data_IF_208352895982
#
_entry.id   IF_208352895982
#
_cell.length_a   1.000
_cell.length_b   1.000
_cell.length_c   1.000
_cell.angle_alpha   90.00
_cell.angle_beta   90.00
_cell.angle_gamma   90.00
#
_symmetry.space_group_name_H-M   'P 1'
#
loop_
_entity.id
_entity.type
_entity.pdbx_description
1 polymer ?
#
# COMPACT_ATOMS: atom_id res chain seq x y z
N UNK A 1 28.18 15.34 70.19
CA UNK A 1 28.41 15.97 69.18
C UNK A 1 28.66 15.18 68.09
N UNK A 2 29.85 14.27 68.17
CA UNK A 2 29.87 13.12 66.85
C UNK A 2 29.36 12.26 66.41
N UNK A 3 28.41 11.62 67.23
CA UNK A 3 27.15 10.40 66.82
C UNK A 3 26.49 10.78 66.47
N UNK A 4 25.57 12.56 66.17
CA UNK A 4 25.00 12.59 65.15
C UNK A 4 25.23 13.10 63.54
N UNK A 5 26.12 13.05 63.70
CA UNK A 5 26.72 13.73 62.22
C UNK A 5 26.74 12.27 61.23
N UNK A 6 27.40 11.44 61.96
CA UNK A 6 27.48 9.91 61.41
C UNK A 6 25.84 9.39 61.05
N UNK A 7 25.04 9.40 61.85
CA UNK A 7 23.55 9.12 61.41
C UNK A 7 23.03 9.71 60.38
N UNK A 8 23.46 11.13 60.20
CA UNK A 8 22.76 11.34 58.89
C UNK A 8 23.08 11.40 57.39
N UNK A 9 24.77 11.13 57.79
CA UNK A 9 25.07 10.56 56.42
C UNK A 9 24.75 9.59 56.10
N UNK A 10 24.25 8.34 56.68
CA UNK A 10 23.96 7.23 56.70
C UNK A 10 22.94 6.91 56.17
N UNK A 11 21.98 8.37 56.25
CA UNK A 11 20.21 8.04 55.67
C UNK A 11 20.64 8.98 54.68
N UNK A 12 21.52 9.53 54.12
CA UNK A 12 21.51 10.47 52.87
C UNK A 12 22.45 9.42 51.78
N UNK A 13 23.39 8.63 52.11
CA UNK A 13 23.53 7.16 51.32
C UNK A 13 23.00 6.38 50.56
N UNK A 14 21.49 6.05 51.60
CA UNK A 14 20.57 5.45 51.28
C UNK A 14 19.58 5.52 50.42
N UNK A 15 19.47 7.15 49.97
CA UNK A 15 18.27 7.35 49.17
C UNK A 15 18.97 7.89 47.90
N UNK A 16 20.78 8.25 47.90
CA UNK A 16 21.20 8.51 46.14
C UNK A 16 21.28 6.39 45.70
N UNK A 17 20.53 5.59 46.11
CA UNK A 17 21.13 4.48 45.58
C UNK A 17 19.40 3.74 44.96
N UNK A 18 18.81 4.73 45.22
CA UNK A 18 17.09 4.61 44.67
C UNK A 18 17.01 4.94 43.71
N UNK A 19 17.50 5.71 42.76
CA UNK A 19 17.02 6.66 42.26
C UNK A 19 17.70 6.44 40.82
N UNK A 20 18.67 5.48 40.87
CA UNK A 20 19.00 4.92 39.53
C UNK A 20 18.36 3.72 38.59
N UNK A 21 17.42 3.29 39.52
CA UNK A 21 16.68 2.10 38.80
C UNK A 21 14.99 2.34 38.37
N UNK A 22 15.08 3.94 38.25
CA UNK A 22 13.77 4.43 37.33
C UNK A 22 14.03 5.45 36.08
N UNK A 23 15.13 4.93 35.30
CA UNK A 23 15.20 5.23 33.83
C UNK A 23 14.15 4.76 33.28
N UNK A 24 13.02 5.44 32.21
CA UNK A 24 12.34 4.62 31.68
C UNK A 24 13.11 4.32 30.10
N UNK A 25 13.44 3.05 29.87
CA UNK A 25 13.67 2.62 29.07
C UNK A 25 12.85 3.18 27.79
N UNK A 26 13.63 3.95 27.26
CA UNK A 26 13.39 5.14 26.20
C UNK A 26 13.55 4.03 24.97
N UNK A 27 12.47 3.16 24.82
CA UNK A 27 12.52 2.11 23.72
C UNK A 27 12.80 2.98 22.10
N UNK A 28 14.19 2.98 21.39
CA UNK A 28 14.74 3.35 20.71
C UNK A 28 13.46 2.63 19.31
N UNK A 29 12.63 3.34 19.11
CA UNK A 29 11.59 2.72 17.39
C UNK A 29 12.97 2.21 16.71
N UNK A 30 12.73 0.72 16.45
CA UNK A 30 13.05 0.84 15.09
C UNK A 30 12.70 1.20 13.93
N UNK A 31 13.43 1.80 13.16
CA UNK A 31 13.45 2.30 11.70
C UNK A 31 12.30 1.17 11.26
N UNK A 32 11.27 1.66 10.90
CA UNK A 32 10.06 0.90 10.13
C UNK A 32 10.85 0.77 9.13
N UNK A 33 11.26 -0.34 8.54
CA UNK A 33 11.33 -0.70 6.66
C UNK A 33 10.09 0.34 6.29
N UNK A 34 10.21 1.49 5.12
CA UNK A 34 8.96 2.06 4.99
C UNK A 34 8.11 1.29 3.86
N UNK A 35 7.48 0.59 4.33
CA UNK A 35 6.54 -0.16 3.69
C UNK A 35 5.41 0.79 2.69
N UNK A 36 5.18 0.88 1.68
CA UNK A 36 4.55 1.41 0.78
C UNK A 36 3.01 0.63 1.00
N UNK A 37 2.33 0.95 1.80
CA UNK A 37 0.79 0.34 1.77
C UNK A 37 0.21 1.20 0.57
N UNK A 38 -0.93 0.52 -0.46
CA UNK A 38 -1.24 0.75 -1.47
C UNK A 38 -2.82 -0.10 -1.44
N UNK A 39 -4.18 0.11 -1.92
CA UNK A 39 -5.34 -0.62 -2.06
C UNK A 39 -5.12 -0.81 -3.57
N UNK A 40 -6.03 -2.40 -3.25
CA UNK A 40 -6.27 -2.83 -4.65
C UNK A 40 -6.70 -1.84 -5.64
N UNK A 41 -6.41 -1.72 -7.08
CA UNK A 41 -7.06 -0.57 -8.36
C UNK A 41 -6.36 0.53 -7.35
N UNK A 42 -5.63 1.07 -6.81
CA UNK A 42 -5.23 2.48 -6.98
C UNK A 42 -3.99 2.54 -7.03
N UNK A 43 -3.54 3.91 -7.51
CA UNK A 43 -1.89 4.14 -7.37
C UNK A 43 -1.58 5.42 -6.46
N UNK A 44 -0.42 5.14 -5.61
CA UNK A 44 -0.10 6.06 -5.03
C UNK A 44 1.21 6.31 -5.14
N UNK A 45 1.77 7.86 -5.38
CA UNK A 45 2.51 8.27 -5.87
C UNK A 45 3.77 8.12 -4.81
N UNK A 46 5.07 8.21 -4.71
CA UNK A 46 5.68 8.27 -4.09
C UNK A 46 7.21 8.68 -4.35
N UNK A 47 8.02 9.75 -3.76
CA UNK A 47 9.13 10.45 -4.38
C UNK A 47 10.67 9.28 -3.95
N UNK A 48 11.10 8.93 -5.39
CA UNK A 48 12.69 8.66 -4.40
C UNK A 48 13.59 9.50 -4.47
N UNK A 49 14.91 9.26 -3.49
CA UNK A 49 15.63 9.49 -3.58
C UNK A 49 17.03 9.40 -5.14
N UNK A 50 17.60 10.63 -5.25
CA UNK A 50 18.33 10.42 -6.52
C UNK A 50 17.78 10.21 -7.97
N UNK A 51 18.73 10.39 -9.01
CA UNK A 51 18.54 10.23 -10.15
C UNK A 51 18.21 8.56 -10.71
N UNK A 52 17.06 7.86 -10.28
CA UNK A 52 16.98 6.46 -10.59
C UNK A 52 16.72 6.01 -12.10
N UNK A 53 17.73 5.38 -12.67
CA UNK A 53 17.55 5.14 -13.78
C UNK A 53 16.88 3.78 -14.19
N UNK A 54 16.51 2.53 -13.52
CA UNK A 54 15.80 1.61 -13.54
C UNK A 54 15.13 1.22 -12.25
N UNK A 55 13.83 0.39 -12.49
CA UNK A 55 12.82 -0.12 -11.51
C UNK A 55 12.79 -1.61 -11.79
N UNK A 56 13.00 -2.36 -10.47
CA UNK A 56 12.79 -4.16 -10.67
C UNK A 56 11.41 -4.26 -9.55
N UNK A 57 10.72 -4.67 -10.54
CA UNK A 57 9.40 -5.24 -9.39
C UNK A 57 9.81 -6.92 -9.05
N UNK A 58 9.97 -7.19 -7.90
CA UNK A 58 9.62 -8.48 -7.28
C UNK A 58 8.83 -9.00 -7.90
N UNK A 59 7.46 -8.90 -7.45
CA UNK A 59 6.16 -9.36 -8.52
C UNK A 59 4.94 -8.73 -8.89
N UNK A 60 5.08 -8.33 -10.41
CA UNK A 60 4.53 -7.46 -11.03
C UNK A 60 2.71 -7.70 -10.90
N UNK A 61 2.54 -9.04 -10.52
CA UNK A 61 1.44 -9.11 -10.32
C UNK A 61 0.83 -8.51 -9.13
N UNK A 62 1.06 -8.46 -8.05
CA UNK A 62 0.77 -8.14 -6.71
C UNK A 62 0.69 -6.46 -6.96
N UNK A 63 1.94 -5.36 -7.50
CA UNK A 63 2.07 -4.69 -7.31
C UNK A 63 3.17 -4.40 -8.88
N UNK A 64 2.41 -2.84 -9.41
CA UNK A 64 3.52 -2.29 -10.73
C UNK A 64 4.23 -1.13 -10.52
N UNK A 65 5.04 -0.57 -10.83
CA UNK A 65 5.56 0.87 -10.58
C UNK A 65 6.47 1.01 -11.52
N UNK A 66 5.46 2.63 -12.06
CA UNK A 66 6.13 3.16 -13.25
C UNK A 66 7.02 4.17 -12.51
N UNK A 67 8.76 4.67 -13.38
CA UNK A 67 8.99 5.78 -12.97
C UNK A 67 8.57 6.98 -13.97
N UNK A 68 8.01 7.60 -13.53
CA UNK A 68 7.66 9.30 -13.72
C UNK A 68 8.85 10.39 -13.93
N UNK A 69 8.80 11.21 -14.41
CA UNK A 69 9.94 12.61 -14.67
C UNK A 69 9.59 13.01 -13.60
N UNK A 70 11.09 13.57 -13.10
CA UNK A 70 11.37 14.49 -11.77
C UNK A 70 11.42 13.51 -10.12
N UNK A 71 11.66 12.19 -10.77
CA UNK A 71 11.84 11.07 -9.76
C UNK A 71 11.28 10.47 -8.62
N UNK A 72 10.03 10.65 -9.62
CA UNK A 72 8.58 10.01 -8.97
C UNK A 72 8.11 8.71 -9.19
N UNK A 73 7.74 8.07 -8.72
CA UNK A 73 7.01 6.25 -8.90
C UNK A 73 5.69 6.32 -8.61
N UNK A 74 5.15 6.12 -9.54
CA UNK A 74 3.65 5.84 -9.27
C UNK A 74 3.38 4.12 -9.23
N UNK A 75 2.94 3.82 -8.23
CA UNK A 75 2.83 2.28 -7.46
C UNK A 75 1.83 1.83 -7.61
N UNK A 76 0.73 1.06 -8.31
CA UNK A 76 -0.38 0.92 -8.78
C UNK A 76 -0.38 -0.70 -7.79
N UNK A 77 -1.44 -1.01 -6.83
CA UNK A 77 -1.71 -1.94 -6.33
C UNK A 77 -2.64 -3.16 -7.28
N UNK A 78 -2.24 -4.22 -7.56
CA UNK A 78 -2.91 -5.05 -8.57
C UNK A 78 -3.73 -6.30 -7.94
N UNK A 79 -3.14 -6.98 -6.58
CA UNK A 79 -3.80 -7.68 -6.36
C UNK A 79 -3.14 -8.01 -5.00
N UNK A 80 -3.81 -8.73 -3.72
CA UNK A 80 -3.75 -9.08 -2.50
C UNK A 80 -2.36 -9.65 -2.14
N UNK A 81 -1.69 -8.97 -1.54
CA UNK A 81 -0.36 -8.89 -0.65
C UNK A 81 0.56 -8.52 -0.70
N UNK A 82 1.91 -8.63 -0.28
CA UNK A 82 3.20 -8.01 -0.45
C UNK A 82 4.11 -8.84 -1.25
N UNK A 83 4.97 -7.81 -1.53
CA UNK A 83 5.82 -7.25 -2.70
C UNK A 83 7.22 -6.30 -2.44
N UNK A 84 7.93 -6.30 -3.46
CA UNK A 84 9.11 -4.86 -3.03
C UNK A 84 9.33 -4.50 -4.58
N UNK A 85 10.10 -3.24 -4.47
CA UNK A 85 10.67 -2.79 -5.48
C UNK A 85 11.88 -2.44 -5.07
N UNK A 86 12.96 -2.60 -5.72
CA UNK A 86 14.61 -2.38 -6.12
C UNK A 86 14.37 -0.77 -7.09
N UNK A 87 14.91 -0.01 -6.66
CA UNK A 87 15.56 1.02 -7.66
C UNK A 87 17.33 1.38 -8.13
N UNK A 88 17.94 1.27 -9.14
CA UNK A 88 18.88 1.60 -9.41
C UNK A 88 19.17 2.54 -9.99
N UNK A 89 20.39 2.84 -9.80
CA UNK A 89 20.85 4.23 -10.49
C UNK A 89 21.67 3.58 -11.80
N UNK A 90 22.36 4.80 -12.94
CA UNK A 90 22.87 4.47 -14.09
C UNK A 90 24.27 3.87 -13.81
N UNK A 91 25.12 3.47 -13.14
CA UNK A 91 25.98 2.81 -12.27
C UNK A 91 25.83 1.46 -12.08
N UNK A 92 24.13 1.21 -11.62
CA UNK A 92 24.18 -0.35 -10.99
C UNK A 92 23.42 -0.25 -9.44
N UNK A 93 24.10 0.43 -8.75
CA UNK A 93 23.89 0.91 -7.53
C UNK A 93 22.31 0.62 -6.67
N UNK A 94 22.13 0.32 -6.27
CA UNK A 94 21.00 0.26 -5.07
C UNK A 94 20.54 1.60 -4.73
N UNK A 95 19.79 2.22 -4.81
CA UNK A 95 19.24 3.18 -4.31
C UNK A 95 18.40 3.09 -2.94
N UNK A 96 17.34 2.21 -3.17
CA UNK A 96 16.31 2.50 -2.77
C UNK A 96 15.76 0.62 -2.62
N UNK A 97 15.58 -0.19 -1.88
CA UNK A 97 14.64 -1.38 -1.86
C UNK A 97 14.26 -1.18 -0.24
N UNK A 98 12.45 -1.57 -1.03
CA UNK A 98 11.40 -1.35 -0.37
C UNK A 98 10.17 -1.95 -0.55
N UNK A 99 9.53 -2.80 0.57
CA UNK A 99 8.14 -3.84 0.64
C UNK A 99 6.86 -2.59 0.09
N UNK A 100 6.50 -3.16 -0.56
CA UNK A 100 5.16 -2.60 -0.72
C UNK A 100 3.93 -3.68 -0.56
N UNK A 101 2.71 -3.47 0.36
CA UNK A 101 2.15 -3.81 0.87
C UNK A 101 0.84 -3.06 0.24
N UNK A 102 -0.06 -4.70 -0.39
CA UNK A 102 -1.11 -4.04 -1.03
C UNK A 102 -1.98 -5.14 -0.56
N UNK A 103 -3.07 -3.80 0.12
CA UNK A 103 -4.32 -4.17 0.88
C UNK A 103 -5.67 -3.89 0.25
N UNK A 104 -6.62 -4.39 0.84
CA UNK A 104 -8.09 -4.61 0.10
C UNK A 104 -8.48 -3.04 -0.26
N UNK A 105 -9.32 -3.12 -1.21
CA UNK A 105 -10.06 -1.94 -1.96
C UNK A 105 -10.46 -1.13 -0.60
N UNK A 106 -10.64 0.52 -0.72
CA UNK A 106 -11.04 0.97 0.30
C UNK A 106 -12.57 2.27 0.16
N UNK A 107 -13.25 1.32 -0.98
CA UNK A 107 -14.09 1.48 -1.00
C UNK A 107 -15.43 1.13 -0.21
N UNK A 108 -16.36 1.48 0.10
CA UNK A 108 -17.13 0.82 0.49
C UNK A 108 -18.06 -0.51 0.32
N UNK A 109 -17.14 -1.86 -0.10
CA UNK A 109 -17.20 -3.44 -0.06
C UNK A 109 -18.19 -3.74 0.50
N UNK A 110 -19.22 -4.41 0.28
CA UNK A 110 -19.94 -5.59 0.62
C UNK A 110 -19.71 -6.58 -0.46
N UNK A 111 -19.19 -7.84 0.50
CA UNK A 111 -19.49 -8.93 -0.15
C UNK A 111 -20.40 -9.74 0.47
N UNK A 112 -20.92 -10.63 -0.73
CA UNK A 112 -21.98 -11.77 -0.56
C UNK A 112 -21.41 -13.25 -0.70
N UNK A 113 -21.58 -13.82 0.31
CA UNK A 113 -21.49 -15.27 0.17
C UNK A 113 -22.76 -16.08 0.16
N UNK A 114 -22.66 -16.89 -1.07
CA UNK A 114 -23.58 -18.00 -1.39
C UNK A 114 -23.40 -19.47 -1.60
N UNK A 115 -23.07 -19.96 -0.34
CA UNK A 115 -22.35 -20.48 -0.49
C UNK A 115 -20.82 -20.57 -0.56
N UNK A 116 -20.53 -21.25 -1.27
CA UNK A 116 -18.98 -21.45 -2.40
C UNK A 116 -18.82 -19.91 -3.20
N UNK A 117 -19.70 -19.64 -3.24
CA UNK A 117 -20.03 -18.30 -4.45
C UNK A 117 -20.02 -17.11 -3.38
N UNK A 118 -18.72 -16.10 -4.23
CA UNK A 118 -18.38 -15.06 -3.52
C UNK A 118 -18.71 -14.14 -4.43
N UNK A 119 -19.61 -12.98 -4.26
CA UNK A 119 -19.90 -11.74 -4.86
C UNK A 119 -19.32 -10.54 -4.01
N UNK A 120 -18.83 -9.61 -4.72
CA UNK A 120 -18.44 -8.35 -4.63
C UNK A 120 -19.26 -7.22 -5.00
N UNK A 121 -19.92 -6.10 -4.03
CA UNK A 121 -20.88 -4.78 -4.70
C UNK A 121 -20.07 -3.61 -3.97
N UNK A 122 -20.04 -2.66 -4.89
CA UNK A 122 -19.48 -1.40 -4.28
C UNK A 122 -21.06 -0.54 -3.99
N UNK A 123 -20.98 0.18 -2.80
CA UNK A 123 -22.10 0.63 -2.53
C UNK A 123 -22.25 1.84 -1.40
N UNK A 124 -22.26 3.07 -2.46
CA UNK A 124 -22.45 4.56 -2.88
C UNK A 124 -23.61 5.19 -3.62
N UNK A 125 -25.08 5.27 -3.13
CA UNK A 125 -26.03 4.47 -1.80
C UNK A 125 -26.57 3.34 -1.96
N UNK A 126 -26.49 3.05 -3.13
CA UNK A 126 -27.11 1.87 -3.79
C UNK A 126 -25.85 0.83 -4.23
N UNK A 127 -25.99 -0.64 -4.11
CA UNK A 127 -25.08 -1.30 -4.58
C UNK A 127 -25.15 -1.73 -5.66
N UNK A 128 -23.84 -1.47 -6.31
CA UNK A 128 -23.78 -2.01 -7.73
C UNK A 128 -22.78 -2.78 -7.81
N UNK A 129 -22.29 -3.95 -8.77
CA UNK A 129 -22.02 -5.04 -9.06
C UNK A 129 -20.72 -4.65 -9.41
N UNK A 130 -19.28 -4.99 -8.55
CA UNK A 130 -18.15 -4.80 -8.78
C UNK A 130 -17.28 -6.55 -8.55
N UNK A 131 -16.52 -6.30 -9.96
CA UNK A 131 -16.06 -7.47 -9.93
C UNK A 131 -14.36 -7.21 -8.89
N UNK A 132 -14.10 -8.19 -7.79
CA UNK A 132 -12.82 -7.88 -7.75
C UNK A 132 -12.23 -9.84 -7.11
N UNK A 133 -10.84 -9.88 -7.42
CA UNK A 133 -10.04 -10.75 -6.91
C UNK A 133 -10.92 -11.77 -6.10
N UNK A 134 -11.24 -13.14 -6.56
CA UNK A 134 -11.71 -14.06 -5.82
C UNK A 134 -13.24 -13.95 -5.60
N UNK A 135 -13.97 -13.45 -6.14
CA UNK A 135 -15.08 -13.67 -6.48
C UNK A 135 -15.69 -15.03 -7.57
N UNK A 136 -16.86 -15.77 -7.52
CA UNK A 136 -16.66 -16.40 -7.92
C UNK A 136 -16.99 -16.48 -9.67
N UNK A 137 -16.49 -17.55 -10.29
CA UNK A 137 -16.46 -17.36 -12.34
C UNK A 137 -18.10 -16.82 -12.78
N UNK A 138 -18.67 -17.67 -12.46
CA UNK A 138 -20.61 -17.30 -12.70
C UNK A 138 -20.24 -15.80 -12.80
N UNK A 139 -19.78 -15.01 -11.47
CA UNK A 139 -20.13 -14.04 -11.31
C UNK A 139 -18.99 -12.93 -12.15
N UNK A 140 -17.66 -13.51 -12.08
CA UNK A 140 -16.71 -12.45 -12.66
C UNK A 140 -17.16 -12.52 -14.52
N UNK A 141 -17.44 -13.89 -14.86
CA UNK A 141 -18.30 -13.69 -16.17
C UNK A 141 -18.59 -13.01 -16.86
N UNK A 142 -19.95 -13.62 -16.30
CA UNK A 142 -21.34 -12.23 -16.68
C UNK A 142 -21.03 -10.76 -16.05
N UNK A 143 -20.06 -10.12 -15.36
CA UNK A 143 -20.27 -8.82 -15.12
C UNK A 143 -18.98 -8.48 -16.25
N UNK A 144 -18.17 -9.36 -16.68
CA UNK A 144 -17.28 -8.87 -17.21
C UNK A 144 -18.03 -8.98 -19.04
N UNK A 145 -18.54 -9.76 -19.10
CA UNK A 145 -19.01 -9.54 -20.61
C UNK A 145 -20.12 -8.77 -21.01
N UNK A 146 -20.76 -8.46 -19.77
CA UNK A 146 -21.75 -7.00 -19.82
C UNK A 146 -20.91 -5.51 -20.19
N UNK A 147 -20.02 -5.38 -19.36
CA UNK A 147 -18.75 -4.66 -19.17
C UNK A 147 -18.57 -4.57 -20.89
N UNK A 148 -18.07 -5.66 -21.23
CA UNK A 148 -17.66 -5.67 -22.82
C UNK A 148 -18.26 -5.61 -23.90
N UNK A 149 -19.63 -6.03 -23.67
CA UNK A 149 -21.03 -5.26 -24.83
C UNK A 149 -20.95 -4.21 -24.22
N UNK A 150 -21.37 -3.16 -23.62
CA UNK A 150 -21.22 -2.13 -23.07
C UNK A 150 -19.93 -1.40 -24.15
N UNK A 151 -18.76 -1.78 -23.74
CA UNK A 151 -17.49 -1.01 -24.10
C UNK A 151 -17.62 -1.52 -26.01
N UNK A 152 -18.14 -1.98 -26.26
CA UNK A 152 -18.22 -2.38 -28.04
C UNK A 152 -19.30 -2.00 -28.67
N UNK A 153 -20.16 -1.53 -27.79
CA UNK A 153 -21.22 -0.66 -28.27
C UNK A 153 -21.03 0.91 -28.38
N UNK A 154 -20.36 0.79 -27.09
CA UNK A 154 -20.29 2.34 -27.25
C UNK A 154 -18.80 2.48 -28.06
N UNK A 155 -17.93 2.01 -28.66
CA UNK A 155 -16.70 2.44 -29.41
C UNK A 155 -17.40 1.90 -30.63
N UNK A 156 -18.75 1.39 -31.31
CA UNK A 156 -19.27 1.06 -32.55
C UNK A 156 -19.69 2.49 -32.88
N UNK A 157 -20.26 3.34 -31.80
CA UNK A 157 -20.80 4.54 -32.05
C UNK A 157 -19.45 5.85 -32.47
N UNK A 158 -18.30 5.70 -32.33
CA UNK A 158 -17.46 6.88 -32.84
C UNK A 158 -16.49 6.89 -34.21
N UNK A 159 -17.82 5.76 -34.92
CA UNK A 159 -17.08 5.37 -36.67
C UNK A 159 -18.23 6.04 -37.36
N UNK A 160 -19.06 7.26 -37.14
CA UNK A 160 -19.73 7.99 -37.71
C UNK A 160 -18.48 8.97 -39.01
N UNK A 161 -18.97 7.89 -40.62
CA UNK A 161 -18.37 8.82 -41.45
C UNK A 161 -18.03 10.15 -41.64
N UNK A 162 -16.83 10.81 -41.91
CA UNK A 162 -16.70 12.08 -42.72
C UNK A 162 -17.93 12.25 -44.16
N UNK A 163 -19.08 13.57 -43.64
CA UNK A 163 -19.61 13.47 -45.11
C UNK A 163 -18.43 14.13 -46.06
N UNK A 164 -18.87 13.06 -47.45
CA UNK A 164 -18.11 13.29 -48.37
C UNK A 164 -18.80 15.09 -49.17
N UNK A 165 -18.60 15.92 -48.79
CA UNK A 165 -19.38 17.41 -49.27
C UNK A 165 -18.81 17.01 -50.76
N UNK A 166 -19.85 17.04 -51.91
CA UNK A 166 -19.77 16.83 -53.72
C UNK A 166 -20.01 18.44 -53.84
#
# INVERSE_FOLDING_TARGET
MRKEFLRRHARICLLATAAMLASPAIGLAEPTVDTIAVNVDQAKLVRLPGKVATIVVGNPLIADVTLQPGGMIVVTGKGYGATNFIALDRGGEILVDRQIQVEGPSDRLVTVYRGVERESYSCMPLCQRRVTLGDSDQYFNNTMSQAGTLSSNASGSASATPAKTN
#
